data_IF_008020428082
#
_entry.id   IF_008020428082
#
_cell.length_a   1.000
_cell.length_b   1.000
_cell.length_c   1.000
_cell.angle_alpha   90.00
_cell.angle_beta   90.00
_cell.angle_gamma   90.00
#
_symmetry.space_group_name_H-M   'P 1'
#
loop_
_entity.id
_entity.type
_entity.pdbx_description
1 polymer ?
#
# COMPACT_ATOMS: atom_id res chain seq x y z
N UNK A 1 4.00 -28.10 -10.22
CA UNK A 1 2.94 -27.64 -8.91
C UNK A 1 4.26 -26.73 -8.24
N UNK A 2 5.24 -26.65 -7.59
CA UNK A 2 6.20 -26.50 -6.70
C UNK A 2 6.72 -24.78 -7.93
N UNK A 3 6.99 -25.19 -8.69
CA UNK A 3 7.39 -24.04 -9.26
C UNK A 3 6.02 -22.95 -9.58
N UNK A 4 4.90 -23.31 -9.97
CA UNK A 4 3.98 -22.65 -9.89
C UNK A 4 3.87 -21.95 -8.92
N UNK A 5 3.60 -22.60 -8.04
CA UNK A 5 3.78 -22.10 -6.57
C UNK A 5 4.62 -20.95 -5.92
N UNK A 6 5.75 -21.19 -6.20
CA UNK A 6 6.88 -20.03 -6.31
C UNK A 6 6.83 -19.04 -7.20
N UNK A 7 6.63 -19.07 -8.15
CA UNK A 7 5.64 -18.06 -9.36
C UNK A 7 4.79 -17.07 -8.94
N UNK A 8 3.91 -18.10 -8.03
CA UNK A 8 2.68 -17.07 -7.91
C UNK A 8 3.24 -16.18 -6.11
N UNK A 9 4.09 -16.77 -5.05
CA UNK A 9 4.83 -16.45 -4.45
C UNK A 9 5.56 -15.17 -4.93
N UNK A 10 5.49 -14.81 -5.77
CA UNK A 10 6.52 -13.77 -6.68
C UNK A 10 5.87 -12.39 -7.55
N UNK A 11 4.23 -13.28 -7.76
CA UNK A 11 3.41 -11.81 -8.04
C UNK A 11 3.02 -11.09 -7.26
N UNK A 12 2.67 -9.60 -8.07
CA UNK A 12 2.30 -8.57 -7.19
C UNK A 12 0.59 -8.79 -6.45
N UNK A 13 0.79 -8.80 -5.26
CA UNK A 13 -0.48 -9.23 -4.60
C UNK A 13 -1.73 -8.32 -4.98
N UNK A 14 -1.58 -7.12 -5.94
CA UNK A 14 -2.64 -6.44 -6.52
C UNK A 14 -3.49 -7.09 -7.80
N UNK A 15 -2.60 -7.86 -7.99
CA UNK A 15 -3.22 -8.81 -9.34
C UNK A 15 -4.15 -9.98 -8.88
N UNK A 16 -3.87 -10.36 -7.46
CA UNK A 16 -4.98 -11.31 -6.79
C UNK A 16 -6.03 -10.55 -6.01
N UNK A 17 -6.10 -9.26 -6.35
CA UNK A 17 -6.83 -8.80 -5.48
C UNK A 17 -7.05 -8.46 -4.07
N UNK A 18 -6.09 -9.14 -3.52
CA UNK A 18 -5.50 -8.56 -2.18
C UNK A 18 -4.94 -7.50 -1.55
N UNK A 19 -5.03 -7.06 -0.15
CA UNK A 19 -4.59 -6.12 -0.04
C UNK A 19 -2.85 -6.04 -0.23
N UNK A 20 -2.70 -4.69 -0.75
CA UNK A 20 -1.38 -4.49 -1.69
C UNK A 20 -0.55 -4.18 -0.79
N UNK A 21 0.00 -4.91 0.62
CA UNK A 21 1.03 -5.08 1.40
C UNK A 21 1.28 -6.22 2.02
N UNK A 22 0.97 -7.61 1.77
CA UNK A 22 0.63 -8.58 2.51
C UNK A 22 0.41 -9.91 1.11
N UNK A 23 0.87 -10.73 1.21
CA UNK A 23 0.95 -12.12 0.61
C UNK A 23 1.42 -13.09 1.52
N UNK A 24 0.90 -13.77 2.44
CA UNK A 24 1.22 -14.83 3.71
C UNK A 24 1.25 -15.79 2.67
N UNK A 25 1.60 -17.27 3.29
CA UNK A 25 1.48 -18.63 3.34
C UNK A 25 0.18 -19.07 3.06
N UNK A 26 -0.95 -18.47 3.78
CA UNK A 26 -1.83 -18.94 3.99
C UNK A 26 -2.57 -18.47 2.66
N UNK A 27 -2.38 -16.62 1.93
CA UNK A 27 -2.78 -16.72 1.12
C UNK A 27 -2.54 -17.68 -0.28
N UNK A 28 -0.99 -17.92 -0.06
CA UNK A 28 -0.57 -18.52 -0.80
C UNK A 28 -1.51 -19.96 -1.09
N UNK A 29 -1.82 -20.26 -0.25
CA UNK A 29 -2.78 -22.11 0.01
C UNK A 29 -3.71 -21.81 -1.00
N UNK A 30 -4.47 -20.61 -0.88
CA UNK A 30 -5.96 -20.01 -0.74
C UNK A 30 -5.94 -20.15 -2.10
N UNK A 31 -4.92 -19.72 -2.54
CA UNK A 31 -4.85 -19.03 -4.25
C UNK A 31 -4.26 -20.26 -5.24
N UNK A 32 -3.19 -20.82 -4.69
CA UNK A 32 -2.80 -21.74 -5.07
C UNK A 32 -4.33 -23.52 -5.21
N UNK A 33 -5.12 -23.06 -5.00
CA UNK A 33 -6.22 -24.24 -4.55
C UNK A 33 -7.51 -23.55 -5.44
N UNK A 34 -7.44 -22.17 -5.42
CA UNK A 34 -8.29 -21.69 -6.26
C UNK A 34 -8.32 -21.53 -7.45
N UNK A 35 -6.72 -21.56 -8.25
CA UNK A 35 -6.25 -21.74 -9.51
C UNK A 35 -6.23 -22.82 -9.86
N UNK A 36 -6.89 -24.27 -8.91
CA UNK A 36 -6.86 -25.70 -9.05
C UNK A 36 -5.36 -26.56 -9.45
N UNK A 37 -4.43 -25.83 -8.80
CA UNK A 37 -3.19 -25.87 -9.29
C UNK A 37 -3.17 -27.16 -8.55
N UNK A 38 -3.26 -27.34 -7.05
CA UNK A 38 -3.46 -28.35 -6.63
C UNK A 38 -5.02 -28.44 -5.77
N UNK A 39 -5.61 -29.65 -5.31
CA UNK A 39 -6.60 -29.90 -4.94
C UNK A 39 -6.41 -29.46 -3.11
N UNK A 40 -5.55 -29.50 -2.62
CA UNK A 40 -4.98 -29.83 -1.40
C UNK A 40 -3.67 -29.78 -1.19
N UNK A 41 -3.13 -28.26 -0.02
CA UNK A 41 -1.40 -28.79 0.54
C UNK A 41 -1.90 -27.83 1.58
N UNK A 42 -0.72 -27.64 2.32
CA UNK A 42 -0.38 -27.56 3.83
C UNK A 42 0.46 -26.28 3.53
N UNK A 43 0.08 -25.01 4.28
CA UNK A 43 1.33 -24.09 4.79
C UNK A 43 2.61 -24.49 5.12
N UNK A 44 2.67 -25.60 5.77
CA UNK A 44 4.28 -26.08 5.84
C UNK A 44 4.96 -26.59 4.89
N UNK A 45 4.30 -26.98 3.74
CA UNK A 45 5.18 -27.42 2.26
C UNK A 45 5.37 -26.11 1.74
N UNK A 46 4.45 -25.50 1.76
CA UNK A 46 4.99 -23.75 1.05
C UNK A 46 5.90 -22.98 1.62
N UNK A 47 5.77 -23.24 3.20
CA UNK A 47 6.83 -22.10 3.65
C UNK A 47 8.35 -23.18 3.57
N UNK A 48 8.52 -24.64 3.20
CA UNK A 48 9.49 -25.43 2.70
C UNK A 48 9.83 -25.37 1.66
N UNK A 49 9.17 -25.04 0.54
CA UNK A 49 9.66 -25.03 -0.92
C UNK A 49 9.89 -23.04 -0.90
N UNK A 50 9.44 -22.53 -0.33
CA UNK A 50 9.75 -20.74 -0.47
C UNK A 50 11.28 -20.24 0.53
N UNK A 51 11.41 -20.97 1.63
CA UNK A 51 12.63 -20.99 2.47
C UNK A 51 13.87 -21.87 1.47
N UNK A 52 13.49 -22.82 1.08
CA UNK A 52 14.86 -23.75 0.02
C UNK A 52 15.56 -22.68 -0.99
N UNK A 53 15.00 -21.99 -1.65
CA UNK A 53 14.89 -21.12 -2.64
C UNK A 53 15.02 -19.29 -2.02
N UNK A 54 15.33 -19.64 -0.34
CA UNK A 54 15.18 -18.12 0.19
C UNK A 54 13.93 -17.02 -0.13
N UNK A 55 13.47 -17.46 -1.20
CA UNK A 55 12.29 -16.84 -1.00
C UNK A 55 11.22 -15.98 0.01
N UNK A 56 11.39 -14.50 0.30
CA UNK A 56 10.33 -13.96 0.83
C UNK A 56 9.35 -13.90 0.63
N UNK A 57 8.12 -13.57 0.29
CA UNK A 57 7.49 -13.18 -0.09
C UNK A 57 6.53 -12.25 0.45
N UNK A 58 6.63 -10.77 -0.10
CA UNK A 58 6.15 -10.03 0.08
C UNK A 58 5.88 -9.19 1.74
N UNK A 59 7.02 -9.68 2.27
CA UNK A 59 7.43 -8.96 4.04
C UNK A 59 7.57 -7.69 3.87
N UNK A 60 8.10 -6.59 3.05
CA UNK A 60 8.43 -5.58 2.96
C UNK A 60 7.22 -4.75 2.41
N UNK A 61 6.69 -3.61 3.09
CA UNK A 61 5.59 -3.00 2.57
C UNK A 61 6.17 -2.35 1.09
N UNK A 62 6.16 -2.25 0.18
CA UNK A 62 6.32 -1.43 -1.06
C UNK A 62 5.79 -0.15 -0.60
N UNK A 63 7.26 0.73 -1.59
CA UNK A 63 6.62 2.23 -1.13
C UNK A 63 5.74 2.22 -2.14
N UNK A 64 4.70 3.21 -2.04
CA UNK A 64 3.18 3.44 -2.37
C UNK A 64 3.52 3.98 -3.83
N UNK A 65 3.64 3.26 -4.75
CA UNK A 65 3.90 4.31 -5.97
C UNK A 65 2.21 4.55 -6.37
N UNK A 66 2.24 5.88 -7.40
CA UNK A 66 0.96 6.13 -7.53
C UNK A 66 0.40 5.49 -8.94
N UNK A 67 -0.42 4.15 -8.67
CA UNK A 67 -1.29 3.45 -9.31
C UNK A 67 -2.56 4.54 -10.19
N UNK A 68 -3.20 5.27 -9.53
CA UNK A 68 -4.64 5.92 -10.28
C UNK A 68 -3.61 6.92 -11.11
N UNK A 69 -4.30 6.88 -12.35
CA UNK A 69 -4.06 7.36 -13.64
C UNK A 69 -4.39 9.09 -13.73
N UNK A 70 -5.03 9.73 -12.65
CA UNK A 70 -5.31 10.85 -12.29
C UNK A 70 -4.46 11.28 -11.02
N UNK A 71 -3.58 10.37 -10.49
CA UNK A 71 -2.89 11.20 -9.18
C UNK A 71 -2.41 12.14 -9.26
N UNK A 72 -1.85 12.85 -10.27
CA UNK A 72 -1.30 13.81 -10.13
C UNK A 72 -2.42 15.16 -9.75
N UNK A 73 -3.37 15.12 -10.69
CA UNK A 73 -4.54 15.89 -10.30
C UNK A 73 -5.22 15.83 -9.32
N UNK A 74 -5.16 14.87 -8.98
CA UNK A 74 -6.00 14.84 -7.35
C UNK A 74 -5.22 15.02 -6.15
N UNK A 75 -3.68 14.96 -6.37
CA UNK A 75 -2.83 15.38 -5.64
C UNK A 75 -2.49 16.59 -5.49
N UNK A 76 -2.72 17.39 -6.92
CA UNK A 76 -2.81 18.95 -6.76
C UNK A 76 -3.45 19.20 -5.89
N UNK A 77 -5.04 19.00 -6.60
CA UNK A 77 -5.73 19.54 -5.93
C UNK A 77 -5.97 19.53 -4.08
N UNK A 78 -5.37 18.42 -3.37
CA UNK A 78 -5.26 18.37 -2.01
C UNK A 78 -4.29 19.43 -1.53
N UNK A 79 -2.85 19.57 -2.55
CA UNK A 79 -2.19 20.28 -1.64
C UNK A 79 -2.39 21.42 -2.10
N UNK A 80 -3.51 22.41 -3.41
CA UNK A 80 -3.86 23.57 -3.22
C UNK A 80 -4.68 24.19 -2.02
N UNK A 81 -5.27 23.02 -1.73
CA UNK A 81 -6.15 22.69 -0.38
C UNK A 81 -5.47 23.37 0.87
N UNK A 82 -4.07 22.48 1.24
CA UNK A 82 -3.15 22.83 2.34
C UNK A 82 -2.96 24.14 1.72
N UNK A 83 -2.36 24.94 0.56
CA UNK A 83 -2.06 26.13 0.44
C UNK A 83 -3.65 27.03 0.42
N UNK A 84 -4.26 26.91 1.23
CA UNK A 84 -5.56 27.74 1.03
C UNK A 84 -5.81 28.15 -0.51
N UNK A 85 -5.46 27.25 -1.29
CA UNK A 85 -6.12 27.70 -2.78
C UNK A 85 -6.81 26.55 -3.15
N UNK A 86 -8.52 26.47 -4.25
CA UNK A 86 -8.95 25.72 -4.55
C UNK A 86 -9.03 26.55 -5.83
N UNK A 87 -9.36 25.60 -7.04
CA UNK A 87 -9.69 26.01 -8.53
C UNK A 87 -9.14 27.71 -8.70
N UNK A 88 -7.78 28.09 -8.14
CA UNK A 88 -6.92 28.78 -8.61
C UNK A 88 -7.47 30.21 -7.73
N UNK A 89 -8.31 30.63 -6.96
CA UNK A 89 -8.77 31.17 -6.03
C UNK A 89 -8.33 31.01 -4.53
N UNK A 90 -7.96 32.11 -4.01
CA UNK A 90 -7.89 32.13 -2.10
C UNK A 90 -8.93 31.21 -1.46
N UNK A 91 -8.88 30.41 -0.33
CA UNK A 91 -10.05 30.15 0.62
C UNK A 91 -9.54 31.50 1.72
N UNK A 92 -11.02 31.83 1.86
CA UNK A 92 -11.19 33.21 2.35
C UNK A 92 -11.16 32.51 4.48
N UNK A 93 -11.42 33.32 5.27
CA UNK A 93 -11.45 33.30 6.71
C UNK A 93 -12.68 32.37 7.38
N UNK A 94 -13.75 32.44 6.41
CA UNK A 94 -14.95 31.68 7.09
C UNK A 94 -14.73 30.19 6.17
N UNK A 95 -13.54 29.82 5.35
CA UNK A 95 -13.36 28.51 4.03
C UNK A 95 -12.83 27.96 5.35
N UNK A 96 -13.40 26.46 5.63
CA UNK A 96 -12.43 25.04 6.08
C UNK A 96 -12.07 23.93 5.18
N UNK A 97 -11.26 23.79 5.36
CA UNK A 97 -10.76 22.35 4.63
C UNK A 97 -10.66 21.28 6.06
N UNK A 98 -11.54 20.37 5.94
CA UNK A 98 -11.64 18.92 6.68
C UNK A 98 -11.12 18.12 6.26
N UNK A 99 -9.91 17.36 6.78
CA UNK A 99 -9.63 16.05 6.46
C UNK A 99 -10.46 15.32 6.85
N UNK A 100 -11.13 14.02 6.49
CA UNK A 100 -11.84 12.89 7.22
C UNK A 100 -10.67 11.48 7.13
N UNK A 101 -9.72 11.21 5.73
CA UNK A 101 -8.59 10.31 6.04
C UNK A 101 -7.56 11.00 6.97
N UNK A 102 -7.61 10.57 8.79
CA UNK A 102 -6.17 10.79 9.16
C UNK A 102 -5.23 10.27 9.19
N UNK A 103 -4.21 10.72 8.15
CA UNK A 103 -3.23 10.33 8.19
C UNK A 103 -2.21 10.95 9.61
N UNK A 104 -2.22 10.32 10.64
CA UNK A 104 -1.54 10.72 11.98
C UNK A 104 0.11 11.47 11.50
N UNK A 105 0.53 10.85 10.42
CA UNK A 105 1.89 11.06 9.78
C UNK A 105 2.26 12.33 9.16
N UNK A 106 1.30 12.36 8.12
CA UNK A 106 1.52 13.83 7.67
C UNK A 106 1.95 15.28 8.54
N UNK A 107 3.14 15.30 8.81
CA UNK A 107 3.75 16.46 9.86
C UNK A 107 4.31 17.92 8.88
N UNK A 108 2.47 18.35 7.84
CA UNK A 108 2.16 19.34 7.52
C UNK A 108 2.34 20.68 8.24
N UNK A 109 3.00 20.81 9.19
CA UNK A 109 2.24 22.09 10.29
C UNK A 109 3.64 22.43 10.33
N UNK A 110 3.20 23.66 10.31
CA UNK A 110 4.52 25.20 10.33
C UNK A 110 4.03 25.52 11.96
N UNK A 111 5.30 25.30 12.41
CA UNK A 111 5.46 25.16 14.23
C UNK A 111 5.18 26.78 13.67
N UNK A 112 4.08 27.56 14.89
CA UNK A 112 3.80 28.66 15.31
C UNK A 112 4.38 29.17 16.22
N UNK A 113 5.82 28.20 16.58
CA UNK A 113 6.63 28.70 17.79
C UNK A 113 8.12 28.42 17.56
N UNK A 114 8.79 29.27 17.68
CA UNK A 114 10.58 28.87 17.81
C UNK A 114 11.18 28.20 18.46
N UNK A 115 11.91 27.31 18.04
CA UNK A 115 12.37 25.75 18.46
C UNK A 115 13.26 26.89 19.66
N UNK A 116 13.47 26.40 21.23
CA UNK A 116 14.02 26.75 22.30
C UNK A 116 15.13 26.07 22.70
N UNK A 117 16.86 26.13 22.76
CA UNK A 117 17.52 25.04 23.42
C UNK A 117 17.09 24.54 24.36
N UNK A 118 17.92 23.44 24.59
CA UNK A 118 17.85 22.48 25.95
C UNK A 118 18.66 23.27 27.08
#
# INVERSE_FOLDING_TARGET
>A
MVVAVKALACELPGRLGVPLSRLHVPDIATEVVGRGIVAEISGTTIWRWLSEDAIRPWKQRSWIFPRDPQFEVKAARVLDLYARTYEGKALDSRDFVVSADEKTSIQARIRGHETLPP
#
